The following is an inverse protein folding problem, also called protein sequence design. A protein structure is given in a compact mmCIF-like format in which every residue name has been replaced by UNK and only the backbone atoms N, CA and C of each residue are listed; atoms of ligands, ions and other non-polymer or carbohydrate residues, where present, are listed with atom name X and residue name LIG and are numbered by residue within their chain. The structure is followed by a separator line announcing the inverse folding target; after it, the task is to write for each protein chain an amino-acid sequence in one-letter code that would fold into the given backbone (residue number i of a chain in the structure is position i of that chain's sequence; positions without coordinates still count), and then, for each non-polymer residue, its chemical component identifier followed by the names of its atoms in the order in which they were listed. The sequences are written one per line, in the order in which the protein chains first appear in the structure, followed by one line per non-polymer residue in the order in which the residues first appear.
data_IF_794659836931
#
_entry.id   IF_794659836931
#
_cell.length_a   1.000
_cell.length_b   1.000
_cell.length_c   1.000
_cell.angle_alpha   90.00
_cell.angle_beta   90.00
_cell.angle_gamma   90.00
#
_symmetry.space_group_name_H-M   'P 1'
#
loop_
_entity.id
_entity.type
_entity.pdbx_description
1 polymer ?
#
# COMPACT_ATOMS: atom_id res chain seq x y z
N UNK A 1 -23.17 -18.96 -24.35
CA UNK A 1 -24.09 -19.61 -23.16
C UNK A 1 -22.98 -19.95 -21.94
N UNK A 2 -22.29 -18.96 -20.90
CA UNK A 2 -21.97 -19.08 -19.90
C UNK A 2 -22.84 -19.64 -18.75
N UNK A 3 -22.05 -20.91 -18.26
CA UNK A 3 -22.29 -21.87 -16.77
C UNK A 3 -21.57 -20.83 -16.13
N UNK A 4 -22.55 -19.88 -15.41
CA UNK A 4 -22.51 -19.14 -14.28
C UNK A 4 -22.48 -20.23 -12.77
N UNK A 5 -21.27 -21.11 -12.36
CA UNK A 5 -21.79 -21.62 -11.26
C UNK A 5 -22.36 -20.65 -10.41
N UNK A 6 -24.23 -20.53 -10.01
CA UNK A 6 -24.79 -19.97 -8.65
C UNK A 6 -24.02 -20.53 -7.51
N UNK A 7 -23.38 -20.61 -6.69
CA UNK A 7 -22.69 -20.98 -5.76
C UNK A 7 -24.13 -20.56 -4.70
N UNK A 8 -25.01 -21.06 -4.27
CA UNK A 8 -25.41 -20.63 -3.12
C UNK A 8 -24.75 -20.26 -1.93
N UNK A 9 -25.40 -18.97 -1.41
CA UNK A 9 -24.87 -18.60 -0.28
C UNK A 9 -25.86 -19.49 0.91
N UNK A 10 -24.98 -19.72 2.12
CA UNK A 10 -25.36 -20.03 3.15
C UNK A 10 -26.90 -19.29 3.69
N UNK A 11 -27.76 -20.09 4.10
CA UNK A 11 -29.28 -19.26 4.19
C UNK A 11 -29.08 -18.17 5.56
N UNK A 12 -27.89 -18.28 6.55
CA UNK A 12 -27.80 -17.89 7.97
C UNK A 12 -26.82 -16.91 7.42
N UNK A 13 -26.06 -16.81 6.47
CA UNK A 13 -25.33 -15.31 6.06
C UNK A 13 -26.36 -14.45 4.84
N UNK A 14 -27.04 -15.30 4.34
CA UNK A 14 -28.34 -14.00 3.19
C UNK A 14 -29.18 -13.63 4.81
N UNK A 15 -29.49 -14.20 5.40
CA UNK A 15 -29.91 -13.76 6.56
C UNK A 15 -29.16 -12.27 7.49
N UNK A 16 -28.37 -12.57 7.61
CA UNK A 16 -27.20 -11.38 8.13
C UNK A 16 -27.25 -10.46 7.01
N UNK A 17 -26.85 -10.17 6.02
CA UNK A 17 -27.11 -9.36 4.87
C UNK A 17 -28.58 -8.64 4.83
N UNK A 18 -29.49 -9.50 4.87
CA UNK A 18 -30.45 -9.16 4.53
C UNK A 18 -31.55 -7.94 5.91
N UNK A 19 -30.67 -8.72 7.04
CA UNK A 19 -31.09 -7.87 8.22
C UNK A 19 -30.10 -6.20 8.41
N UNK A 20 -29.29 -6.62 7.27
CA UNK A 20 -28.88 -5.10 6.65
C UNK A 20 -29.55 -3.99 5.61
N UNK A 21 -29.67 -2.94 6.23
CA UNK A 21 -30.77 -1.70 5.26
C UNK A 21 -29.72 -1.43 4.55
N UNK A 22 -30.17 -1.97 2.89
CA UNK A 22 -28.98 -2.11 1.83
C UNK A 22 -28.70 -3.10 1.75
N UNK A 23 -28.73 -4.34 2.07
CA UNK A 23 -28.24 -5.62 1.65
C UNK A 23 -26.59 -5.89 2.06
N UNK A 24 -26.32 -7.13 1.14
CA UNK A 24 -24.75 -7.04 1.44
C UNK A 24 -23.92 -5.81 1.03
N UNK A 25 -24.12 -5.21 -0.02
CA UNK A 25 -23.36 -3.90 -0.20
C UNK A 25 -23.15 -2.96 1.23
N UNK A 26 -24.17 -2.55 1.78
CA UNK A 26 -24.26 -1.80 2.72
C UNK A 26 -23.19 -2.81 4.23
N UNK A 27 -23.55 -3.95 4.33
CA UNK A 27 -22.95 -5.29 5.11
C UNK A 27 -21.50 -4.65 5.05
N UNK A 28 -20.91 -4.99 3.75
CA UNK A 28 -19.21 -4.43 3.57
C UNK A 28 -18.60 -3.39 3.24
N UNK A 29 -19.76 -2.31 2.86
CA UNK A 29 -18.89 -0.58 2.75
C UNK A 29 -19.25 -0.29 4.48
N UNK A 30 -20.13 -1.14 5.48
CA UNK A 30 -19.99 -0.81 7.27
C UNK A 30 -18.86 -1.70 7.45
N UNK A 31 -18.14 -3.08 6.97
CA UNK A 31 -17.22 -3.83 7.84
C UNK A 31 -15.89 -2.67 7.19
N UNK A 32 -15.81 -2.44 6.30
CA UNK A 32 -14.28 -1.70 5.65
C UNK A 32 -14.53 -0.34 6.13
N UNK A 33 -15.45 0.38 6.07
CA UNK A 33 -15.34 1.39 7.20
C UNK A 33 -14.79 1.50 8.53
N UNK A 34 -15.19 0.36 9.12
CA UNK A 34 -15.15 0.10 10.87
C UNK A 34 -13.89 -0.13 10.56
N UNK A 35 -12.84 -0.84 9.67
CA UNK A 35 -11.47 -1.56 9.68
C UNK A 35 -10.86 0.06 9.71
N UNK A 36 -11.19 0.62 8.55
CA UNK A 36 -10.68 2.36 8.44
C UNK A 36 -10.48 3.10 9.49
N UNK A 37 -11.60 3.11 10.09
CA UNK A 37 -11.67 3.94 11.33
C UNK A 37 -10.60 2.57 12.71
N UNK A 38 -10.85 1.53 12.76
CA UNK A 38 -9.95 1.00 13.93
C UNK A 38 -8.45 1.46 13.71
N UNK A 39 -8.19 1.14 12.70
CA UNK A 39 -6.78 1.10 11.76
C UNK A 39 -6.54 2.98 12.43
N UNK A 40 -7.49 4.08 12.02
CA UNK A 40 -7.33 5.02 12.55
C UNK A 40 -6.67 5.39 14.10
N UNK A 41 -7.63 5.05 15.15
CA UNK A 41 -7.66 5.23 16.28
C UNK A 41 -6.48 4.29 16.64
N UNK A 42 -6.44 3.33 16.13
CA UNK A 42 -4.92 2.43 17.18
C UNK A 42 -3.49 3.39 16.91
N UNK A 43 -3.50 4.31 15.97
CA UNK A 43 -2.46 5.31 15.89
C UNK A 43 -2.48 6.08 17.01
N UNK A 44 -3.48 6.40 17.77
CA UNK A 44 -3.43 7.63 19.06
C UNK A 44 -2.82 7.15 20.02
N UNK A 45 -2.28 6.08 20.37
CA UNK A 45 -1.85 5.24 21.63
C UNK A 45 -0.02 4.66 21.48
N UNK A 46 0.50 5.32 20.15
CA UNK A 46 1.52 5.31 19.36
C UNK A 46 3.14 6.22 19.90
N UNK A 47 2.10 7.51 20.91
CA UNK A 47 3.23 8.37 21.47
C UNK A 47 4.53 8.16 22.39
N UNK A 48 4.42 6.99 22.90
CA UNK A 48 5.25 6.98 24.07
C UNK A 48 7.12 6.76 23.70
N UNK A 49 7.59 7.66 24.34
CA UNK A 49 9.09 7.55 24.14
C UNK A 49 9.80 6.42 23.72
N UNK A 50 9.44 5.01 24.69
CA UNK A 50 9.78 3.84 24.34
C UNK A 50 9.97 3.60 23.13
N UNK A 51 9.04 3.50 21.98
CA UNK A 51 8.73 2.78 21.22
C UNK A 51 9.99 3.06 20.15
N UNK A 52 10.46 4.58 20.47
CA UNK A 52 11.59 5.29 18.90
C UNK A 52 12.79 4.50 19.94
N UNK A 53 13.00 3.88 21.04
CA UNK A 53 13.83 4.03 22.27
C UNK A 53 13.93 2.25 21.53
N UNK A 54 12.93 1.56 21.52
CA UNK A 54 12.78 -0.32 20.96
C UNK A 54 12.83 -0.67 19.88
N UNK A 55 13.18 0.76 18.48
CA UNK A 55 13.48 0.74 17.03
C UNK A 55 14.67 0.74 17.30
N UNK A 56 15.61 1.44 18.00
CA UNK A 56 16.64 1.85 18.20
C UNK A 56 17.59 0.61 18.42
N UNK A 57 16.69 0.10 19.86
CA UNK A 57 17.66 -0.74 20.36
C UNK A 57 17.82 -2.00 19.69
N UNK A 58 16.26 -2.61 18.66
CA UNK A 58 15.72 -3.69 17.73
C UNK A 58 17.23 -3.11 16.65
N UNK A 59 17.61 -1.94 16.16
CA UNK A 59 18.53 -2.18 14.53
C UNK A 59 20.01 -2.08 15.56
N UNK A 60 20.50 -2.04 16.84
CA UNK A 60 21.37 -2.06 17.56
C UNK A 60 21.76 -3.64 18.13
N UNK A 61 20.99 -3.78 18.81
CA UNK A 61 20.80 -5.32 19.60
C UNK A 61 20.57 -6.70 18.81
N UNK A 62 21.39 -7.46 18.23
CA UNK A 62 20.62 -9.11 17.69
C UNK A 62 20.24 -9.61 18.60
N UNK A 63 20.43 -9.12 20.14
CA UNK A 63 19.73 -9.55 21.36
C UNK A 63 17.79 -9.95 21.27
N UNK A 64 17.44 -10.67 22.15
CA UNK A 64 16.28 -11.39 22.55
C UNK A 64 15.95 -9.89 23.63
N UNK A 65 14.87 -8.93 23.23
CA UNK A 65 14.34 -7.97 23.90
C UNK A 65 13.34 -8.98 24.51
N UNK A 66 13.40 -8.69 25.40
CA UNK A 66 12.67 -9.67 26.85
C UNK A 66 10.82 -9.57 26.51
N UNK A 67 10.31 -10.53 26.27
CA UNK A 67 9.02 -10.60 25.96
C UNK A 67 7.87 -9.74 26.99
N UNK A 68 7.45 -9.09 26.79
CA UNK A 68 6.30 -8.26 27.08
C UNK A 68 4.78 -9.04 26.21
N UNK A 69 4.41 -9.64 26.39
CA UNK A 69 3.47 -11.07 26.00
C UNK A 69 2.67 -10.10 25.73
N UNK A 70 2.00 -9.42 24.80
CA UNK A 70 0.80 -9.25 24.24
C UNK A 70 0.88 -9.98 23.18
N UNK A 71 0.11 -11.20 23.09
CA UNK A 71 -0.30 -12.36 22.21
C UNK A 71 -1.48 -11.37 21.10
N UNK A 72 -0.73 -10.60 20.04
CA UNK A 72 -1.50 -11.02 18.64
C UNK A 72 -0.41 -10.55 17.87
N UNK A 73 -1.10 -11.20 17.09
CA UNK A 73 -0.66 -11.77 15.46
C UNK A 73 0.36 -10.29 15.08
N UNK A 74 2.01 -10.63 14.95
CA UNK A 74 2.54 -9.71 14.83
C UNK A 74 3.26 -10.09 13.68
N UNK A 75 3.20 -9.23 12.16
CA UNK A 75 3.60 -10.00 11.18
C UNK A 75 5.66 -9.71 11.32
N UNK A 76 6.24 -9.00 11.85
CA UNK A 76 7.32 -8.76 12.71
C UNK A 76 8.29 -9.65 12.27
N UNK A 77 8.29 -11.23 12.56
CA UNK A 77 9.16 -12.34 12.35
C UNK A 77 9.16 -12.82 11.22
N UNK A 78 7.71 -12.91 10.70
CA UNK A 78 7.71 -13.10 8.95
C UNK A 78 8.69 -12.15 8.33
N UNK A 79 8.05 -11.11 8.87
CA UNK A 79 9.15 -10.04 7.11
C UNK A 79 10.85 -9.75 7.83
N UNK A 80 11.37 -10.48 9.18
CA UNK A 80 12.58 -10.60 8.93
C UNK A 80 12.77 -11.97 8.65
N UNK A 81 11.99 -12.98 7.96
CA UNK A 81 12.80 -14.45 7.37
C UNK A 81 12.68 -13.85 5.63
N UNK A 82 11.71 -13.36 5.64
CA UNK A 82 11.31 -12.82 4.15
C UNK A 82 11.84 -11.63 3.36
N UNK A 83 12.46 -10.73 4.10
CA UNK A 83 13.07 -9.29 3.61
C UNK A 83 14.48 -9.46 4.02
N UNK A 84 14.95 -10.07 4.95
CA UNK A 84 16.72 -9.96 5.60
C UNK A 84 17.03 -9.53 6.94
N UNK A 85 16.37 -10.23 7.72
CA UNK A 85 17.15 -9.99 9.43
C UNK A 85 16.02 -9.05 9.89
N UNK A 86 17.01 -9.24 11.08
CA UNK A 86 16.18 -7.90 11.95
C UNK A 86 16.15 -6.44 11.88
N UNK A 87 16.92 -5.55 11.16
CA UNK A 87 16.88 -4.77 10.70
C UNK A 87 15.67 -4.31 9.47
N UNK A 88 15.43 -5.39 8.20
CA UNK A 88 14.06 -5.60 7.47
C UNK A 88 12.90 -5.50 8.63
N UNK A 89 12.70 -6.37 9.71
CA UNK A 89 11.62 -6.03 10.53
C UNK A 89 11.86 -4.48 11.41
N UNK A 90 12.66 -3.94 11.36
CA UNK A 90 12.80 -2.63 12.59
C UNK A 90 12.31 -1.51 11.26
N UNK A 91 12.45 -1.94 9.91
CA UNK A 91 11.66 -0.76 8.71
C UNK A 91 10.63 -1.00 8.53
N UNK A 92 10.16 -2.48 8.57
CA UNK A 92 8.79 -3.14 8.42
C UNK A 92 8.14 -1.96 9.53
N UNK A 93 8.28 -2.61 11.04
CA UNK A 93 7.61 -2.09 12.29
C UNK A 93 7.68 -0.27 12.02
N UNK A 94 8.67 0.24 11.60
CA UNK A 94 8.80 1.94 11.51
C UNK A 94 8.10 1.98 10.65
N UNK A 95 7.90 2.04 9.65
CA UNK A 95 6.86 2.52 8.57
C UNK A 95 5.39 1.96 9.05
N UNK A 96 5.15 0.64 9.80
CA UNK A 96 3.51 0.48 10.08
C UNK A 96 3.11 1.51 11.14
N UNK A 97 4.13 1.71 11.89
CA UNK A 97 3.66 2.42 13.04
C UNK A 97 3.73 4.15 12.84
N UNK A 98 4.56 4.26 11.84
CA UNK A 98 4.59 6.08 11.77
C UNK A 98 3.53 6.25 10.46
N UNK A 99 3.34 5.81 9.55
CA UNK A 99 1.76 5.52 9.00
C UNK A 99 0.63 5.99 9.67
N UNK A 100 0.16 5.42 11.14
CA UNK A 100 -0.57 5.48 11.75
C UNK A 100 -0.60 6.32 12.49
N UNK A 101 0.57 6.78 12.97
CA UNK A 101 0.99 7.87 13.94
C UNK A 101 1.22 9.27 13.48
N UNK A 102 1.51 9.44 11.90
CA UNK A 102 2.12 10.51 12.06
C UNK A 102 0.61 11.36 11.42
N UNK A 103 0.63 12.36 12.26
CA UNK A 103 -0.64 13.17 11.73
C UNK A 103 -0.55 14.03 10.27
N UNK A 104 0.77 14.22 9.87
CA UNK A 104 1.03 14.72 8.59
C UNK A 104 0.80 13.93 7.10
N UNK A 105 1.01 13.17 7.28
CA UNK A 105 1.08 11.82 7.09
C UNK A 105 -0.74 10.73 6.59
N UNK A 106 -1.35 11.07 7.80
CA UNK A 106 -2.63 11.05 8.27
C UNK A 106 -3.45 11.96 7.27
N UNK A 107 -3.61 13.37 7.79
CA UNK A 107 -3.56 14.19 7.60
C UNK A 107 -3.68 14.58 5.43
N UNK A 108 -2.77 14.35 4.96
CA UNK A 108 -2.58 14.02 3.81
C UNK A 108 -3.03 13.14 2.58
N UNK A 109 -3.06 11.92 3.29
CA UNK A 109 -3.74 10.78 3.04
C UNK A 109 -5.50 10.53 3.15
N UNK A 110 -5.96 11.13 4.21
CA UNK A 110 -7.54 11.51 4.44
C UNK A 110 -8.01 12.43 3.74
N UNK A 111 -6.83 13.04 2.52
CA UNK A 111 -7.62 14.19 1.70
C UNK A 111 -8.08 13.56 0.81
N UNK A 112 -6.86 12.43 0.54
CA UNK A 112 -7.09 11.97 -0.99
C UNK A 112 -7.27 10.35 -0.95
N UNK A 113 -8.01 9.91 0.37
CA UNK A 113 -8.43 8.69 0.46
C UNK A 113 -9.87 8.62 0.20
N UNK A 114 -11.00 9.28 -0.03
CA UNK A 114 -11.86 9.56 0.34
C UNK A 114 -12.91 9.42 -1.63
N UNK A 115 -12.13 9.95 -2.41
CA UNK A 115 -12.35 9.28 -4.07
C UNK A 115 -11.80 7.81 -4.21
N UNK A 116 -10.61 7.19 -3.37
CA UNK A 116 -10.53 5.88 -3.61
C UNK A 116 -11.56 4.60 -2.96
N UNK A 117 -11.86 5.28 -1.60
CA UNK A 117 -13.04 4.72 -1.22
C UNK A 117 -14.23 4.66 -1.88
N UNK A 118 -15.00 5.87 -2.67
CA UNK A 118 -16.12 5.94 -3.47
C UNK A 118 -15.82 5.25 -4.67
N UNK A 119 -14.91 4.87 -5.20
CA UNK A 119 -14.59 3.75 -6.26
C UNK A 119 -14.41 2.51 -5.81
N UNK A 120 -14.56 2.19 -4.86
CA UNK A 120 -14.22 1.17 -4.09
C UNK A 120 -15.48 0.64 -4.47
N UNK A 121 -16.23 1.63 -3.36
CA UNK A 121 -18.12 1.13 -3.05
C UNK A 121 -18.44 1.45 -4.35
N UNK A 122 -18.25 1.82 -5.70
CA UNK A 122 -18.89 1.84 -6.85
C UNK A 122 -18.42 0.76 -6.96
N UNK A 123 -17.42 0.01 -7.71
CA UNK A 123 -17.11 -1.15 -7.93
C UNK A 123 -17.98 -2.44 -6.72
N UNK A 124 -18.00 -2.34 -5.12
CA UNK A 124 -18.97 -3.00 -4.58
C UNK A 124 -19.87 -3.22 -5.03
N UNK A 125 -20.71 -1.92 -5.08
CA UNK A 125 -22.14 -2.34 -5.59
C UNK A 125 -22.47 -2.15 -7.50
N UNK A 126 -22.03 -1.83 -8.25
CA UNK A 126 -22.28 -1.74 -9.79
C UNK A 126 -21.14 -2.54 -10.63
N UNK A 127 -19.93 -3.00 -10.01
CA UNK A 127 -18.80 -4.10 -10.74
C UNK A 127 -19.26 -5.19 -10.55
N UNK A 128 -19.75 -5.90 -9.59
CA UNK A 128 -20.47 -7.04 -9.25
C UNK A 128 -21.05 -7.80 -11.12
N UNK A 129 -21.84 -7.09 -11.55
CA UNK A 129 -22.85 -7.73 -12.18
C UNK A 129 -21.57 -7.93 -13.67
N UNK A 130 -21.10 -7.25 -13.98
CA UNK A 130 -19.98 -7.70 -14.83
C UNK A 130 -18.88 -7.44 -15.17
N UNK A 131 -18.22 -8.58 -15.25
CA UNK A 131 -17.29 -9.05 -15.43
C UNK A 131 -16.02 -8.18 -16.82
N UNK A 132 -14.70 -7.62 -16.29
CA UNK A 132 -14.22 -6.98 -17.11
C UNK A 132 -13.97 -7.65 -18.39
N UNK A 133 -14.00 -9.00 -18.75
CA UNK A 133 -13.73 -9.35 -19.97
C UNK A 133 -14.84 -9.75 -20.53
N UNK A 134 -16.05 -9.20 -20.33
CA UNK A 134 -16.95 -8.68 -21.02
C UNK A 134 -17.31 -7.86 -22.10
N UNK A 135 -18.25 -8.28 -22.69
CA UNK A 135 -18.26 -6.50 -23.71
C UNK A 135 -19.04 -5.54 -23.29
N UNK A 136 -18.43 -4.59 -22.85
CA UNK A 136 -18.51 -3.80 -22.20
C UNK A 136 -18.04 -2.64 -21.23
N UNK A 137 -17.44 -1.67 -20.75
CA UNK A 137 -17.09 -0.77 -20.02
C UNK A 137 -17.15 -1.19 -18.19
N UNK A 138 -16.76 -2.14 -17.48
CA UNK A 138 -16.86 -2.54 -16.11
C UNK A 138 -15.83 -1.34 -15.23
N UNK A 139 -16.66 -1.02 -14.19
CA UNK A 139 -16.32 0.09 -13.05
C UNK A 139 -15.10 -0.97 -12.45
N UNK A 140 -14.56 -1.74 -12.96
CA UNK A 140 -13.65 -2.65 -11.86
C UNK A 140 -12.59 -2.97 -12.95
N UNK A 141 -12.76 -2.44 -14.37
CA UNK A 141 -10.86 -2.07 -14.90
C UNK A 141 -9.95 -0.72 -13.97
N UNK A 142 -11.02 -0.24 -13.18
CA UNK A 142 -10.35 0.73 -12.12
C UNK A 142 -9.49 0.23 -11.52
N UNK A 143 -9.68 -1.00 -10.64
CA UNK A 143 -9.58 -2.00 -9.63
C UNK A 143 -7.66 -1.64 -9.33
N UNK A 144 -7.42 -2.01 -10.35
CA UNK A 144 -5.72 -1.78 -10.43
C UNK A 144 -5.40 -0.88 -10.29
N UNK A 145 -5.77 0.53 -10.64
CA UNK A 145 -5.13 1.82 -10.41
C UNK A 145 -5.93 2.56 -8.73
N UNK A 146 -7.37 2.16 -9.01
CA UNK A 146 -7.10 2.95 -7.48
C UNK A 146 -6.13 1.75 -5.95
N UNK A 147 -6.28 0.66 -6.11
CA UNK A 147 -4.96 0.70 -5.42
C UNK A 147 -3.47 0.93 -5.49
N UNK A 148 -3.43 0.87 -7.02
CA UNK A 148 -1.81 1.53 -7.00
C UNK A 148 -1.92 2.82 -6.54
N UNK A 149 -2.78 4.05 -6.89
CA UNK A 149 -2.57 5.27 -6.51
C UNK A 149 -2.25 5.40 -5.09
N UNK A 150 -2.98 4.45 -4.52
CA UNK A 150 -2.95 4.28 -2.95
C UNK A 150 -1.33 4.12 -1.99
N UNK A 151 -1.13 3.05 -3.11
CA UNK A 151 0.66 3.04 -2.84
C UNK A 151 1.50 4.16 -3.26
N UNK A 152 1.19 4.66 -4.45
CA UNK A 152 1.86 6.22 -4.84
C UNK A 152 1.86 7.07 -4.19
N UNK A 153 0.75 7.54 -3.60
CA UNK A 153 0.26 8.40 -2.60
C UNK A 153 1.27 8.13 -1.42
N UNK A 154 0.85 7.12 -0.54
CA UNK A 154 1.62 6.65 0.20
C UNK A 154 3.15 6.74 0.50
N UNK A 155 3.91 6.41 -0.85
CA UNK A 155 5.22 6.89 -1.08
C UNK A 155 5.08 7.97 -1.19
N UNK A 156 4.84 8.72 -2.13
CA UNK A 156 4.74 10.63 -2.19
C UNK A 156 4.75 11.35 -1.13
N UNK A 157 3.87 10.90 0.22
CA UNK A 157 3.89 11.37 1.73
C UNK A 157 4.89 10.46 2.67
N UNK A 158 5.24 9.51 2.50
CA UNK A 158 6.27 9.18 3.06
C UNK A 158 7.53 10.09 3.61
N UNK A 159 8.32 10.94 3.03
CA UNK A 159 9.11 11.37 2.87
C UNK A 159 9.36 12.84 4.42
N UNK A 160 7.68 12.79 4.27
CA UNK A 160 7.24 13.99 4.94
C UNK A 160 6.67 13.48 6.53
N UNK A 161 7.09 14.04 7.44
CA UNK A 161 6.61 13.76 8.90
C UNK A 161 6.15 15.67 9.69
N UNK A 162 5.78 15.35 10.93
CA UNK A 162 5.98 16.02 12.22
C UNK A 162 7.08 15.74 12.85
N UNK A 163 7.27 14.59 13.77
CA UNK A 163 8.64 14.09 14.01
C UNK A 163 10.33 14.21 13.51
N UNK A 164 9.88 14.94 12.05
CA UNK A 164 11.34 14.79 11.56
C UNK A 164 12.84 14.98 12.08
N UNK A 165 12.37 16.06 13.26
CA UNK A 165 13.62 16.30 14.30
C UNK A 165 14.71 14.61 15.04
N UNK A 166 13.40 13.24 14.63
CA UNK A 166 14.01 11.99 14.92
C UNK A 166 14.74 10.87 13.77
N UNK A 167 15.25 12.00 12.87
CA UNK A 167 15.97 11.83 12.02
C UNK A 167 17.82 11.13 12.91
N UNK A 168 17.83 11.97 13.86
CA UNK A 168 19.18 12.05 14.58
C UNK A 168 19.66 10.47 15.04
N UNK A 169 18.32 9.68 15.07
CA UNK A 169 18.54 8.23 15.54
C UNK A 169 19.45 7.09 14.14
N UNK A 170 18.82 7.51 13.26
CA UNK A 170 19.40 6.96 11.95
C UNK A 170 20.95 7.18 12.00
N UNK A 171 21.70 8.35 12.46
CA UNK A 171 23.02 8.81 12.15
C UNK A 171 23.98 8.01 13.07
N UNK A 172 23.69 7.55 14.01
CA UNK A 172 24.13 6.19 15.03
C UNK A 172 24.01 4.79 14.10
N UNK A 173 23.14 4.40 13.19
CA UNK A 173 22.49 2.96 12.45
C UNK A 173 24.10 2.71 12.07
N UNK A 174 24.75 1.88 11.89
CA UNK A 174 25.13 0.82 10.97
C UNK A 174 24.97 0.63 9.56
N UNK A 175 26.04 1.11 8.64
CA UNK A 175 25.32 1.46 7.11
C UNK A 175 25.36 0.06 6.77
N UNK A 176 25.43 -0.93 7.10
CA UNK A 176 25.09 -2.12 6.71
C UNK A 176 23.59 -2.42 6.51
N UNK A 177 22.83 -1.81 8.01
CA UNK A 177 22.17 -1.83 8.08
C UNK A 177 20.75 -1.36 7.32
N UNK A 178 20.77 -0.19 6.44
CA UNK A 178 20.00 0.14 5.58
C UNK A 178 19.79 -0.31 4.69
N UNK A 179 20.02 -1.23 3.76
CA UNK A 179 19.72 -1.79 2.55
C UNK A 179 18.32 -3.09 3.50
N UNK A 180 18.94 -3.91 4.43
CA UNK A 180 17.62 -4.29 4.85
C UNK A 180 16.86 -3.95 5.55
N UNK A 181 16.63 -2.60 5.83
CA UNK A 181 15.73 -1.70 6.72
C UNK A 181 15.21 -1.29 5.40
N UNK A 182 15.18 -0.71 4.13
CA UNK A 182 14.49 -0.18 3.10
C UNK A 182 13.58 -1.59 2.36
N UNK A 183 14.47 -2.44 2.96
CA UNK A 183 13.38 -3.91 2.17
C UNK A 183 12.39 -4.03 3.17
N UNK A 184 12.54 -3.87 4.26
CA UNK A 184 11.41 -3.59 5.12
C UNK A 184 10.38 -2.90 5.03
N UNK A 185 10.43 -1.40 4.89
CA UNK A 185 9.54 -0.77 4.67
C UNK A 185 9.09 -0.63 3.06
N UNK A 186 9.77 -1.68 1.66
CA UNK A 186 9.34 -1.70 0.69
C UNK A 186 7.97 -3.19 1.47
N UNK A 187 8.47 -4.00 2.04
CA UNK A 187 7.78 -5.21 2.42
C UNK A 187 6.20 -4.36 3.23
N UNK A 188 6.32 -3.40 4.10
CA UNK A 188 5.66 -3.18 4.57
C UNK A 188 4.44 -2.38 3.80
N UNK A 189 5.02 -1.52 2.80
CA UNK A 189 3.97 -0.73 1.91
C UNK A 189 3.54 -2.03 1.12
N UNK A 190 4.14 -2.78 0.72
CA UNK A 190 3.47 -4.24 -0.39
C UNK A 190 2.36 -4.86 0.40
N UNK A 191 2.79 -4.96 1.65
CA UNK A 191 1.75 -5.62 2.89
C UNK A 191 0.29 -5.13 2.78
N UNK A 192 0.25 -4.07 3.54
CA UNK A 192 -0.86 -3.19 3.64
C UNK A 192 -1.57 -2.69 2.19
N UNK A 193 -0.69 -2.16 1.44
CA UNK A 193 -1.22 -1.16 0.45
C UNK A 193 -1.51 -2.10 -0.62
N UNK A 194 -1.02 -3.34 -1.06
CA UNK A 194 -1.26 -4.10 -2.05
C UNK A 194 -1.76 -5.98 -1.76
N UNK A 195 -0.67 -6.46 -0.96
CA UNK A 195 -1.34 -7.85 -0.87
C UNK A 195 -2.49 -8.21 0.05
N UNK A 196 -2.80 -7.31 0.90
CA UNK A 196 -4.23 -7.77 2.00
C UNK A 196 -5.31 -7.05 0.95
N UNK A 197 -5.66 -5.68 0.52
CA UNK A 197 -6.41 -5.36 -0.74
C UNK A 197 -6.49 -6.20 -1.79
N UNK A 198 -5.46 -6.53 -2.67
CA UNK A 198 -5.58 -7.85 -3.13
C UNK A 198 -6.41 -9.01 -2.98
N UNK A 199 -5.88 -9.65 -1.32
CA UNK A 199 -6.35 -10.75 -1.44
C UNK A 199 -8.06 -10.10 -1.14
N UNK A 200 -8.04 -9.76 -0.39
CA UNK A 200 -9.36 -9.19 -0.03
C UNK A 200 -10.21 -8.98 -1.17
N UNK A 201 -10.18 -8.60 -2.47
CA UNK A 201 -10.52 -8.40 -4.09
C UNK A 201 -10.83 -9.29 -4.58
N UNK A 202 -9.81 -10.41 -4.47
CA UNK A 202 -9.81 -11.65 -5.12
C UNK A 202 -11.09 -12.91 -3.97
N UNK A 203 -11.57 -12.04 -3.08
CA UNK A 203 -12.18 -13.17 -2.59
C UNK A 203 -13.74 -12.83 -3.06
N UNK A 204 -13.89 -11.61 -2.79
CA UNK A 204 -15.09 -11.07 -3.46
C UNK A 204 -15.46 -11.31 -5.19
N UNK A 205 -14.07 -10.99 -6.10
CA UNK A 205 -14.25 -11.47 -7.31
C UNK A 205 -14.71 -12.92 -7.67
N UNK A 206 -13.91 -13.70 -6.91
CA UNK A 206 -13.96 -15.35 -7.31
C UNK A 206 -15.67 -15.58 -6.90
N UNK A 207 -16.22 -15.00 -6.25
CA UNK A 207 -17.78 -14.94 -5.88
C UNK A 207 -18.45 -14.65 -6.67
N UNK A 208 -17.95 -13.59 -7.26
CA UNK A 208 -18.77 -12.62 -8.45
C UNK A 208 -18.97 -13.29 -9.74
N UNK A 209 -17.93 -13.66 -10.65
CA UNK A 209 -17.25 -14.22 -11.80
C UNK A 209 -16.72 -15.87 -11.89
N UNK A 210 -16.18 -15.90 -10.45
CA UNK A 210 -16.11 -17.37 -10.81
C UNK A 210 -13.95 -17.05 -10.81
N UNK A 211 -13.60 -17.83 -10.58
CA UNK A 211 -11.90 -18.39 -10.36
C UNK A 211 -11.10 -17.82 -11.77
N UNK A 212 -11.48 -18.01 -12.96
CA UNK A 212 -10.56 -17.64 -14.20
C UNK A 212 -10.24 -15.86 -14.18
N UNK A 213 -11.75 -15.45 -14.22
CA UNK A 213 -11.62 -13.62 -14.53
C UNK A 213 -11.27 -13.32 -13.38
N UNK A 214 -12.06 -13.50 -11.63
CA UNK A 214 -11.21 -13.06 -10.90
C UNK A 214 -9.50 -13.31 -10.98
N UNK A 215 -9.28 -14.42 -10.83
CA UNK A 215 -7.50 -14.73 -11.12
C UNK A 215 -7.06 -14.15 -11.94
N UNK A 216 -7.46 -13.72 -13.29
CA UNK A 216 -6.70 -13.06 -14.11
C UNK A 216 -6.71 -11.35 -14.05
N UNK A 217 -8.05 -10.66 -13.29
CA UNK A 217 -7.63 -9.34 -13.06
C UNK A 217 -7.17 -9.10 -12.05
N UNK A 218 -6.88 -9.95 -11.27
CA UNK A 218 -6.08 -9.84 -9.51
C UNK A 218 -5.13 -9.73 -9.78
N UNK A 219 -3.67 -11.04 -10.54
CA UNK A 219 -2.79 -11.19 -10.74
C UNK A 219 -2.59 -9.68 -12.00
N UNK A 220 -3.32 -8.97 -12.61
CA UNK A 220 -2.92 -7.89 -13.39
C UNK A 220 -3.07 -6.64 -12.52
N UNK A 221 -4.17 -6.62 -11.97
CA UNK A 221 -4.30 -5.78 -10.61
C UNK A 221 -2.83 -5.28 -9.67
N UNK A 222 -2.02 -6.63 -9.10
CA UNK A 222 -1.22 -6.93 -8.85
C UNK A 222 0.11 -6.56 -9.36
N UNK A 223 0.17 -6.52 -10.74
CA UNK A 223 1.19 -6.36 -11.53
C UNK A 223 1.20 -4.73 -11.36
N UNK A 224 -0.19 -4.27 -12.04
CA UNK A 224 -0.59 -2.95 -12.34
C UNK A 224 0.23 -1.71 -10.43
N UNK A 225 -0.22 -2.29 -9.30
CA UNK A 225 0.14 -1.87 -8.45
C UNK A 225 1.39 -2.07 -8.00
N UNK A 226 2.47 -2.88 -8.20
CA UNK A 226 3.94 -3.33 -8.33
C UNK A 226 4.75 -1.92 -8.84
N UNK A 227 3.91 -1.48 -10.17
CA UNK A 227 4.42 -0.58 -11.22
C UNK A 227 4.24 0.70 -10.32
N UNK A 228 3.09 1.01 -9.97
CA UNK A 228 2.79 2.01 -9.07
C UNK A 228 3.94 2.31 -8.17
N UNK A 229 4.33 0.78 -7.21
CA UNK A 229 5.19 1.26 -6.22
C UNK A 229 6.26 1.38 -6.27
N UNK A 230 6.60 0.77 -7.86
CA UNK A 230 8.32 0.76 -8.20
C UNK A 230 8.16 2.35 -8.55
N UNK A 231 7.59 3.29 -9.08
CA UNK A 231 7.78 4.55 -9.48
C UNK A 231 7.34 5.21 -7.53
N UNK A 232 6.67 4.53 -7.14
CA UNK A 232 6.44 5.33 -5.87
C UNK A 232 7.98 5.22 -4.70
N UNK A 233 8.57 4.51 -4.88
CA UNK A 233 10.06 4.25 -3.96
C UNK A 233 10.68 5.01 -4.71
N UNK A 234 10.81 5.84 -6.14
CA UNK A 234 10.98 6.66 -6.20
C UNK A 234 10.56 8.14 -6.01
N UNK A 235 10.05 8.39 -5.21
CA UNK A 235 9.22 9.23 -5.09
C UNK A 235 9.49 9.84 -3.77
N UNK A 236 9.59 8.75 -2.75
CA UNK A 236 10.06 8.96 -1.56
C UNK A 236 11.97 9.34 -1.62
N UNK A 237 11.43 10.65 -1.34
CA UNK A 237 12.83 11.35 -0.85
C UNK A 237 13.38 11.52 0.55
N UNK A 238 14.37 10.44 0.34
CA UNK A 238 15.17 10.40 1.74
C UNK A 238 15.00 9.73 2.99
N UNK A 239 14.63 9.76 4.14
CA UNK A 239 14.67 9.11 5.05
C UNK A 239 12.62 9.45 4.92
N UNK A 240 12.07 7.82 5.55
CA UNK A 240 10.65 8.33 5.49
C UNK A 240 10.22 9.09 7.16
N UNK A 241 9.43 9.93 7.09
CA UNK A 241 9.12 10.91 7.82
C UNK A 241 10.14 12.20 8.80
N UNK A 242 11.13 12.28 7.80
CA UNK A 242 12.41 13.04 8.05
C UNK A 242 12.37 14.24 7.66
N UNK A 243 11.34 14.82 6.97
CA UNK A 243 11.30 16.15 6.27
C UNK A 243 9.79 16.95 6.52
N UNK A 244 10.22 18.14 6.98
CA UNK A 244 8.94 18.94 6.67
C UNK A 244 8.51 18.85 5.52
N UNK A 245 7.14 19.24 5.54
CA UNK A 245 6.09 18.98 4.10
C UNK A 245 6.59 20.59 3.99
N UNK A 246 7.37 21.17 2.77
CA UNK A 246 7.09 22.39 2.19
C UNK A 246 5.84 22.88 1.94
N UNK A 247 5.60 24.14 1.97
CA UNK A 247 4.20 24.97 1.58
C UNK A 247 3.99 24.39 -0.17
N UNK A 248 5.18 24.52 -1.18
CA UNK A 248 4.65 24.18 -2.54
C UNK A 248 4.40 22.64 -2.22
N UNK A 249 3.96 21.37 -1.50
CA UNK A 249 3.85 20.49 -1.47
C UNK A 249 2.37 19.91 -2.21
N UNK A 250 1.49 20.88 -1.86
CA UNK A 250 -0.14 21.38 -2.27
C UNK A 250 -0.06 21.05 -4.20
N UNK A 251 1.06 22.28 -4.66
CA UNK A 251 0.74 21.90 -6.32
C UNK A 251 1.18 21.18 -6.51
N UNK A 252 2.44 20.58 -6.37
CA UNK A 252 2.61 19.37 -6.53
C UNK A 252 2.34 17.73 -6.87
N UNK A 253 1.40 18.03 -5.28
CA UNK A 253 0.40 16.72 -5.23
C UNK A 253 -0.93 17.30 -6.34
N UNK A 254 -1.14 18.04 -6.32
CA UNK A 254 -2.14 18.12 -7.25
C UNK A 254 -1.91 17.91 -8.68
N UNK A 255 -1.09 18.39 -9.68
CA UNK A 255 -0.33 18.40 -10.37
C UNK A 255 -0.22 16.53 -10.83
N UNK A 256 0.26 16.22 -9.76
CA UNK A 256 0.96 14.59 -9.71
C UNK A 256 -0.71 13.91 -9.95
N UNK A 257 -1.68 14.37 -8.85
CA UNK A 257 -3.22 13.85 -9.17
C UNK A 257 -3.47 13.62 -10.77
N UNK A 258 -3.27 15.03 -11.18
CA UNK A 258 -3.67 15.40 -12.57
C UNK A 258 -3.18 14.54 -13.55
N UNK A 259 -2.03 14.31 -13.78
CA UNK A 259 -1.30 13.27 -14.36
C UNK A 259 -1.57 11.63 -14.16
N UNK A 260 -1.94 11.63 -12.60
CA UNK A 260 -2.54 9.95 -12.43
C UNK A 260 -3.96 9.90 -13.12
N UNK A 261 -4.43 11.13 -13.30
CA UNK A 261 -6.11 10.42 -13.77
C UNK A 261 -5.99 10.57 -15.47
N UNK A 262 -5.14 11.48 -15.86
CA UNK A 262 -5.20 10.97 -17.35
C UNK A 262 -3.96 9.83 -17.69
N UNK A 263 -3.29 9.57 -16.90
CA UNK A 263 -2.94 7.98 -17.29
C UNK A 263 -3.55 6.88 -16.82
N UNK A 264 -4.24 7.28 -15.39
CA UNK A 264 -5.83 6.12 -15.55
C UNK A 264 -6.71 6.40 -16.67
N UNK A 265 -7.51 7.41 -16.95
CA UNK A 265 -8.36 7.11 -18.13
C UNK A 265 -7.42 5.99 -19.13
N UNK A 266 -6.18 6.52 -20.02
CA UNK A 266 -5.50 6.14 -21.17
C UNK A 266 -5.90 4.23 -20.62
N UNK A 267 -4.85 3.72 -19.35
CA UNK A 267 -4.99 2.84 -19.15
C UNK A 267 -6.10 1.56 -18.78
N UNK A 268 -7.22 2.18 -18.47
CA UNK A 268 -8.26 1.96 -18.49
C UNK A 268 -9.27 1.67 -20.06
N UNK A 269 -9.10 2.88 -21.06
CA UNK A 269 -9.24 2.54 -22.13
C UNK A 269 -8.39 1.38 -22.76
N UNK A 270 -7.26 1.61 -22.64
CA UNK A 270 -6.16 0.15 -23.12
C UNK A 270 -6.91 -1.20 -23.03
N UNK A 271 -7.21 -0.85 -20.94
CA UNK A 271 -7.93 -2.47 -20.91
C UNK A 271 -9.38 -2.74 -21.37
N UNK A 272 -10.03 -1.60 -21.73
CA UNK A 272 -10.96 -2.36 -21.86
C UNK A 272 -11.20 -2.85 -23.92
N UNK A 273 -10.24 -2.72 -24.49
CA UNK A 273 -9.70 -2.97 -25.65
C UNK A 273 -9.06 -4.11 -25.30
N UNK A 274 -8.20 -4.69 -24.89
CA UNK A 274 -7.39 -5.67 -24.93
C UNK A 274 -7.96 -6.55 -23.53
N UNK A 275 -8.75 -6.57 -22.72
CA UNK A 275 -9.33 -7.15 -22.02
C UNK A 275 -10.16 -8.13 -22.53
N UNK A 276 -10.76 -8.44 -24.03
CA UNK A 276 -11.81 -9.11 -24.66
C UNK A 276 -10.34 -10.34 -24.84
N UNK A 277 -9.68 -10.24 -25.03
CA UNK A 277 -8.78 -11.75 -25.29
C UNK A 277 -8.05 -12.17 -23.82
N UNK A 278 -7.60 -13.59 -23.31
CA UNK A 278 -7.21 -13.48 -22.10
C UNK A 278 -5.73 -13.51 -22.34
N UNK A 279 -5.41 -13.88 -24.30
CA UNK A 279 -4.16 -13.80 -24.25
C UNK A 279 -3.19 -12.63 -24.01
N UNK A 280 -4.20 -11.62 -24.53
CA UNK A 280 -3.55 -10.47 -24.75
C UNK A 280 -2.97 -9.77 -23.17
N UNK A 281 -4.10 -10.26 -21.89
CA UNK A 281 -4.16 -9.91 -20.60
C UNK A 281 -2.75 -10.95 -20.37
N UNK A 282 -2.63 -11.64 -20.78
CA UNK A 282 -1.37 -12.46 -20.19
C UNK A 282 -0.56 -12.18 -21.10
N UNK A 283 -0.14 -11.31 -21.84
CA UNK A 283 1.05 -10.86 -22.63
C UNK A 283 1.01 -9.49 -21.43
N UNK A 284 -0.09 -8.92 -21.59
CA UNK A 284 0.66 -7.58 -20.75
C UNK A 284 0.79 -8.20 -19.11
N UNK A 285 0.49 -9.33 -18.58
CA UNK A 285 0.98 -9.55 -17.40
C UNK A 285 2.27 -9.92 -17.47
N UNK A 286 2.92 -10.36 -18.81
CA UNK A 286 4.78 -10.65 -18.21
C UNK A 286 5.18 -9.63 -18.97
N UNK A 287 4.68 -8.44 -19.61
CA UNK A 287 5.87 -7.68 -19.97
C UNK A 287 5.53 -6.65 -19.18
N UNK A 288 4.36 -6.17 -18.36
CA UNK A 288 4.26 -5.04 -17.08
C UNK A 288 4.58 -6.09 -16.41
N UNK A 289 4.60 -7.57 -15.81
CA UNK A 289 5.35 -8.13 -14.79
C UNK A 289 6.77 -7.30 -14.71
N UNK A 290 7.59 -8.09 -16.16
CA UNK A 290 9.20 -8.00 -16.06
C UNK A 290 9.31 -6.36 -15.81
N UNK A 291 8.80 -5.43 -16.40
CA UNK A 291 8.86 -3.79 -16.24
C UNK A 291 8.94 -3.30 -14.32
N UNK A 292 7.73 -3.79 -13.95
CA UNK A 292 7.45 -3.72 -12.35
C UNK A 292 8.79 -4.57 -11.48
N UNK A 293 8.87 -5.92 -11.54
CA UNK A 293 10.14 -6.46 -11.23
C UNK A 293 11.24 -5.33 -11.35
N UNK A 294 11.96 -5.30 -12.78
CA UNK A 294 12.81 -4.29 -12.66
C UNK A 294 12.60 -2.59 -12.22
N UNK A 295 11.59 -1.81 -12.07
CA UNK A 295 11.48 -0.78 -11.83
C UNK A 295 11.45 -0.76 -9.98
N UNK A 296 10.97 -1.93 -9.76
CA UNK A 296 11.02 -2.01 -7.97
C UNK A 296 12.33 -2.51 -7.44
N UNK A 297 13.33 -2.90 -8.08
CA UNK A 297 14.23 -3.32 -7.98
C UNK A 297 15.39 -1.83 -7.73
N UNK A 298 15.52 -1.10 -9.02
CA UNK A 298 16.05 0.05 -8.94
C UNK A 298 15.19 0.63 -7.97
N UNK A 299 14.08 0.87 -8.11
CA UNK A 299 13.90 2.23 -7.18
C UNK A 299 13.92 1.61 -5.47
N UNK A 300 14.40 0.42 -5.28
CA UNK A 300 14.84 -0.06 -3.78
C UNK A 300 15.96 0.62 -3.88
N UNK A 301 17.14 0.76 -4.67
CA UNK A 301 18.30 0.61 -4.55
C UNK A 301 18.46 2.25 -4.90
N UNK A 302 18.03 3.03 -5.47
CA UNK A 302 17.72 4.38 -5.49
C UNK A 302 17.39 5.21 -4.12
N UNK A 303 16.11 4.56 -3.82
CA UNK A 303 15.53 4.79 -2.47
C UNK A 303 16.62 4.48 -1.22
N UNK A 304 17.52 3.52 -1.03
CA UNK A 304 18.48 3.22 -0.24
C UNK A 304 19.54 4.72 -0.33
N UNK A 305 20.06 4.79 -1.61
CA UNK A 305 20.80 5.67 -2.10
C UNK A 305 20.50 7.04 -1.06
N UNK A 306 19.60 7.36 -2.01
CA UNK A 306 18.85 8.62 -1.42
C UNK A 306 19.08 9.06 0.67
N UNK A 307 18.35 7.50 0.78
CA UNK A 307 18.42 7.93 2.75
C UNK A 307 19.66 7.98 3.06
N UNK A 308 20.66 6.87 2.73
CA UNK A 308 22.29 7.21 2.70
C UNK A 308 22.50 8.99 2.50
N UNK A 309 22.31 9.38 1.60
CA UNK A 309 22.65 10.59 1.32
C UNK A 309 22.06 11.74 2.19
N UNK A 310 20.86 11.52 2.35
CA UNK A 310 20.42 12.34 3.68
C UNK A 310 21.46 12.83 4.65
N UNK A 311 21.51 11.26 5.24
CA UNK A 311 21.94 11.12 6.68
C UNK A 311 24.06 11.36 6.35
N UNK A 312 24.29 11.81 5.34
CA UNK A 312 25.61 11.97 5.32
C UNK A 312 25.96 13.24 5.67
N UNK A 313 26.80 13.65 6.54
CA UNK A 313 27.15 15.43 7.02
C UNK A 313 27.17 16.01 5.55
N UNK A 314 26.64 16.99 5.23
CA UNK A 314 27.27 17.96 4.11
C UNK A 314 28.63 18.74 4.62
N UNK A 315 29.50 18.30 3.85
CA UNK A 315 30.44 19.28 4.63
C UNK A 315 30.65 20.80 4.39
N UNK A 316 31.06 21.32 5.74
CA UNK A 316 31.06 22.76 6.33
C UNK A 316 29.48 23.33 6.64
N UNK A 317 29.74 23.38 8.03
CA UNK A 317 29.37 24.79 9.09
C UNK A 317 28.24 24.63 9.65
N UNK A 318 27.20 23.94 9.60
CA UNK A 318 25.75 23.34 10.50
C UNK A 318 26.03 22.22 11.10
N UNK A 319 25.97 22.05 12.70
CA UNK A 319 25.69 21.07 13.55
C UNK A 319 24.19 20.42 13.62
N UNK A 320 23.33 21.49 13.49
CA UNK A 320 21.74 20.69 13.25
C UNK A 320 21.70 22.25 12.13
N UNK A 321 20.35 21.50 11.32
CA UNK A 321 19.50 22.12 10.31
C UNK A 321 18.38 22.77 11.33
#
# INVERSE_FOLDING_TARGET
MSRAASFAVPAEWQAGADAVPGGWPALLGAVTLTVAIVAALSGLRALSRDHLIRVSDQMYSGGEVRRREWGRWAPGPWVSRLAGGQASRAGFVYLSYMMVRDWQFRRNMAQNIPPVIIGLIAMLVGGREVSPFSPGLAYTHALPHLIGITALYSCLFLGYGNDYKGIWLFLIVPDASFRPFVRGVYTGLWLMLIAAPIVFWLIVLIWSWGARDAVLLIAYSTVVAFLYLGVGLRLIDGLPFGKQTPSTRKVITFGMTLVHLAVMGIAIGIQYLLFRWDVTVIALLLVAGLGAYLLNREGLTRFESRLRAELKPRASGSIFR
#
